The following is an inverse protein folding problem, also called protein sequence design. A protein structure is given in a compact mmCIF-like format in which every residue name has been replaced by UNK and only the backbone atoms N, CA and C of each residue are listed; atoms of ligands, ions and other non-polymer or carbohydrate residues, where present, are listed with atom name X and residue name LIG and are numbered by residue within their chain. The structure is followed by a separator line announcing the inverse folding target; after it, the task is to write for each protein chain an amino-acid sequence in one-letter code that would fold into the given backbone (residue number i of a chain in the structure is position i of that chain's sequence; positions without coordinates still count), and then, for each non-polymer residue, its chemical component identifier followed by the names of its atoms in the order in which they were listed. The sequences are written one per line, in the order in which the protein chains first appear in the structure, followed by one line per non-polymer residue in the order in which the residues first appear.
data_IF_922906430276
#
_entry.id   IF_922906430276
#
_cell.length_a   1.000
_cell.length_b   1.000
_cell.length_c   1.000
_cell.angle_alpha   90.00
_cell.angle_beta   90.00
_cell.angle_gamma   90.00
#
_symmetry.space_group_name_H-M   'P 1'
#
loop_
_entity.id
_entity.type
_entity.pdbx_description
1 polymer ?
#
# COMPACT_ATOMS: atom_id res chain seq x y z
N UNK A 1 18.11 13.45 36.08
CA UNK A 1 19.17 13.12 35.29
C UNK A 1 18.45 11.70 35.18
N UNK A 2 18.11 11.35 33.27
CA UNK A 2 17.81 10.04 32.90
C UNK A 2 19.50 9.78 31.99
N UNK A 3 19.77 8.59 32.07
CA UNK A 3 20.97 7.81 31.81
C UNK A 3 21.13 7.14 30.48
N UNK A 4 22.14 7.28 29.87
CA UNK A 4 22.20 6.24 28.40
C UNK A 4 21.51 6.00 27.62
N UNK A 5 21.68 6.44 26.27
CA UNK A 5 22.20 6.12 25.49
C UNK A 5 21.43 4.51 24.67
N UNK A 6 20.12 4.67 24.36
CA UNK A 6 19.59 3.52 23.65
C UNK A 6 20.34 4.13 22.09
N UNK A 7 20.64 3.58 21.27
CA UNK A 7 21.02 3.95 19.84
C UNK A 7 19.76 3.29 19.04
N UNK A 8 18.74 5.08 18.76
CA UNK A 8 17.86 4.95 17.49
C UNK A 8 18.72 4.59 16.48
N UNK A 9 18.87 3.37 15.84
CA UNK A 9 19.15 3.08 14.50
C UNK A 9 18.35 3.78 13.60
N UNK A 10 18.26 4.67 13.41
CA UNK A 10 18.18 5.76 12.14
C UNK A 10 18.96 5.29 10.68
N UNK A 11 18.60 3.80 10.27
CA UNK A 11 19.30 3.83 8.87
C UNK A 11 17.60 4.05 8.18
N UNK A 12 18.63 5.38 7.48
CA UNK A 12 17.31 6.24 6.10
C UNK A 12 15.85 6.37 6.73
N UNK A 13 15.54 6.67 7.35
CA UNK A 13 14.39 7.05 8.32
C UNK A 13 13.46 6.09 8.89
N UNK A 14 13.60 4.80 8.71
CA UNK A 14 12.63 3.89 8.65
C UNK A 14 12.95 3.55 10.46
N UNK A 15 11.84 3.82 11.02
CA UNK A 15 11.62 3.31 12.33
C UNK A 15 11.06 1.94 12.81
N UNK A 16 12.09 1.08 12.82
CA UNK A 16 12.21 -0.26 12.91
C UNK A 16 11.69 -1.00 14.16
N UNK A 17 11.35 -0.02 15.64
CA UNK A 17 10.58 -0.19 16.51
C UNK A 17 8.77 0.08 16.30
N UNK A 18 8.84 0.52 15.15
CA UNK A 18 6.97 0.56 15.15
C UNK A 18 6.38 -0.37 15.14
N UNK A 19 5.19 -1.08 16.09
CA UNK A 19 4.45 -1.80 16.33
C UNK A 19 3.95 -2.06 15.05
N UNK A 20 3.48 -2.96 14.22
CA UNK A 20 2.68 -3.15 13.35
C UNK A 20 1.54 -2.38 13.00
N UNK A 21 1.61 -1.45 12.10
CA UNK A 21 0.13 -0.85 11.97
C UNK A 21 -1.22 -1.70 11.65
N UNK A 22 -2.55 -1.44 12.20
CA UNK A 22 -2.95 -2.45 11.96
C UNK A 22 -4.00 -1.62 10.49
N UNK A 23 -3.49 -2.42 8.82
CA UNK A 23 -4.13 -2.50 8.08
C UNK A 23 -5.55 -2.97 7.40
N UNK A 24 -6.39 -2.37 6.66
CA UNK A 24 -7.41 -2.48 5.93
C UNK A 24 -6.91 -3.40 5.07
N UNK A 25 -7.22 -4.69 4.81
CA UNK A 25 -6.81 -5.24 3.14
C UNK A 25 -8.61 -5.41 2.52
N UNK A 26 -8.34 -4.69 1.38
CA UNK A 26 -9.40 -5.00 0.21
C UNK A 26 -8.98 -5.31 -0.76
N UNK A 27 -9.60 -6.62 -1.41
CA UNK A 27 -9.81 -7.44 -2.38
C UNK A 27 -10.62 -7.24 -3.60
N UNK A 28 -10.03 -6.80 -4.62
CA UNK A 28 -10.82 -6.46 -5.72
C UNK A 28 -11.13 -7.61 -6.37
N UNK A 29 -11.76 -8.41 -6.79
CA UNK A 29 -11.63 -10.42 -7.57
C UNK A 29 -12.78 -10.20 -8.65
N UNK A 30 -12.57 -10.62 -9.68
CA UNK A 30 -13.29 -10.81 -10.50
C UNK A 30 -12.92 -12.14 -11.67
N UNK A 31 -13.88 -12.83 -12.22
CA UNK A 31 -13.06 -14.39 -12.73
C UNK A 31 -13.06 -14.17 -14.00
N UNK A 32 -13.73 -12.85 -14.85
CA UNK A 32 -13.87 -12.59 -16.39
C UNK A 32 -12.87 -11.16 -16.56
N UNK A 33 -12.58 -11.59 -17.56
CA UNK A 33 -11.27 -10.53 -18.18
C UNK A 33 -12.27 -9.13 -18.59
N UNK A 34 -11.74 -8.02 -18.69
CA UNK A 34 -11.81 -7.04 -18.92
C UNK A 34 -13.12 -6.34 -17.43
N UNK A 35 -13.70 -7.16 -16.67
CA UNK A 35 -14.86 -6.76 -16.11
C UNK A 35 -14.49 -5.19 -14.89
N UNK A 36 -13.58 -4.53 -15.26
CA UNK A 36 -13.22 -3.22 -15.20
C UNK A 36 -12.51 -3.34 -13.53
N UNK A 37 -11.89 -4.55 -13.16
CA UNK A 37 -11.32 -4.66 -11.41
C UNK A 37 -9.92 -3.76 -11.64
N UNK A 38 -9.63 -3.64 -12.21
CA UNK A 38 -8.30 -2.95 -12.55
C UNK A 38 -8.66 -1.26 -12.33
N UNK A 39 -9.48 -0.94 -13.08
CA UNK A 39 -10.10 0.20 -12.94
C UNK A 39 -10.16 0.98 -11.83
N UNK A 40 -11.73 -0.19 -11.25
CA UNK A 40 -12.42 -0.11 -9.73
C UNK A 40 -10.49 0.45 -8.58
N UNK A 41 -10.28 -0.62 -8.58
CA UNK A 41 -8.92 -0.87 -7.81
C UNK A 41 -7.86 0.53 -7.80
N UNK A 42 -7.90 1.21 -9.22
CA UNK A 42 -6.82 2.61 -9.39
C UNK A 42 -7.99 3.36 -8.45
N UNK A 43 -9.33 3.85 -8.89
CA UNK A 43 -10.05 4.79 -8.36
C UNK A 43 -10.21 4.80 -6.68
N UNK A 44 -10.33 3.52 -6.48
CA UNK A 44 -10.24 3.08 -5.45
C UNK A 44 -8.86 3.74 -4.52
N UNK A 45 -8.17 3.48 -5.10
CA UNK A 45 -6.58 3.83 -4.62
C UNK A 45 -6.18 5.31 -4.09
N UNK A 46 -7.07 5.96 -5.68
CA UNK A 46 -7.26 7.56 -5.33
C UNK A 46 -8.03 8.77 -4.49
N UNK A 47 -9.06 7.59 -4.12
CA UNK A 47 -9.95 8.17 -3.89
C UNK A 47 -9.50 7.92 -1.94
N UNK A 48 -8.84 6.95 -1.59
CA UNK A 48 -7.88 6.77 -0.34
C UNK A 48 -7.10 7.68 -0.04
N UNK A 49 -6.53 7.67 -0.84
CA UNK A 49 -4.99 8.78 -0.98
C UNK A 49 -5.58 10.41 -0.62
N UNK A 50 -6.49 10.40 -1.59
CA UNK A 50 -7.20 11.77 -1.20
C UNK A 50 -7.62 11.98 -0.36
N UNK A 51 -8.49 11.08 0.36
CA UNK A 51 -8.48 11.30 2.10
C UNK A 51 -7.42 11.49 3.16
N UNK A 52 -6.81 11.19 2.20
CA UNK A 52 -4.95 11.45 3.75
C UNK A 52 -4.81 9.72 4.00
N UNK A 53 -5.01 8.90 3.48
CA UNK A 53 -4.80 7.48 4.10
C UNK A 53 -3.32 7.45 2.94
N UNK A 54 -2.84 6.76 4.08
CA UNK A 54 -1.55 5.68 3.87
C UNK A 54 -2.21 4.81 2.99
N UNK A 55 -1.68 4.23 1.22
CA UNK A 55 -2.58 3.10 0.56
C UNK A 55 -0.41 2.26 0.29
N UNK A 56 -1.05 1.11 0.25
CA UNK A 56 -0.26 0.12 -0.41
C UNK A 56 -1.43 -0.95 -1.78
N UNK A 57 -0.61 -1.03 -2.56
CA UNK A 57 -1.27 -1.36 -3.57
C UNK A 57 -0.30 -2.84 -4.06
N UNK A 58 -0.82 -3.96 -4.22
CA UNK A 58 -0.32 -5.25 -4.63
C UNK A 58 -1.57 -5.54 -5.92
N UNK A 59 -0.72 -5.94 -7.41
CA UNK A 59 -1.47 -6.50 -8.60
C UNK A 59 -0.43 -7.65 -8.47
N UNK A 60 -2.22 -8.90 -8.15
CA UNK A 60 -1.74 -10.10 -8.41
C UNK A 60 -1.89 -10.77 -9.78
N UNK A 61 -2.98 -9.57 -10.44
CA UNK A 61 -2.69 -10.22 -12.31
C UNK A 61 -1.88 -9.95 -12.86
N UNK A 62 -0.81 -10.65 -12.74
CA UNK A 62 0.54 -10.86 -13.29
C UNK A 62 0.07 -11.07 -14.98
N UNK A 63 -0.79 -11.99 -15.51
CA UNK A 63 -0.80 -11.72 -16.79
C UNK A 63 -1.51 -10.12 -17.45
N UNK A 64 -2.41 -9.83 -16.96
CA UNK A 64 -2.99 -7.95 -17.69
C UNK A 64 -2.00 -7.29 -17.16
N UNK A 65 -1.29 -7.02 -16.17
CA UNK A 65 -0.67 -5.91 -15.13
C UNK A 65 -1.05 -4.65 -15.41
N UNK A 66 -2.50 -4.57 -16.03
CA UNK A 66 -3.17 -3.19 -15.80
C UNK A 66 -2.96 -2.34 -14.86
N UNK A 67 -2.85 -2.62 -13.87
CA UNK A 67 -2.84 -1.77 -12.31
C UNK A 67 -0.88 -1.22 -12.38
N UNK A 68 -0.54 -2.20 -12.77
CA UNK A 68 1.07 -1.18 -12.50
C UNK A 68 1.19 -0.82 -13.79
N UNK A 69 0.84 -0.44 -14.71
CA UNK A 69 1.01 0.20 -15.97
C UNK A 69 0.44 1.46 -16.07
N UNK A 70 -0.72 1.75 -14.99
CA UNK A 70 -1.47 3.09 -14.40
C UNK A 70 -0.14 3.88 -14.26
N UNK A 71 0.78 2.91 -12.75
CA UNK A 71 1.63 3.65 -12.02
C UNK A 71 3.06 4.07 -12.68
N UNK A 72 3.00 3.47 -14.04
CA UNK A 72 4.27 4.27 -14.64
C UNK A 72 4.68 5.42 -15.32
#
# INVERSE_FOLDING_TARGET
MPDGFAPTAHVGGLNLTAAPKDARVIVVGNEKGGAGKSTVSMHLTVALMRMGHSVGIIDLDVRQRTLTRYLE
#
